data_IF_223900549602
#
_entry.id   IF_223900549602
#
_cell.length_a   1.000
_cell.length_b   1.000
_cell.length_c   1.000
_cell.angle_alpha   90.00
_cell.angle_beta   90.00
_cell.angle_gamma   90.00
#
_symmetry.space_group_name_H-M   'P 1'
#
loop_
_entity.id
_entity.type
_entity.pdbx_description
1 polymer ?
#
# COMPACT_ATOMS: atom_id res chain seq x y z
N UNK A 1 -5.04 26.10 14.95
CA UNK A 1 -4.69 24.46 15.54
C UNK A 1 -6.17 24.04 15.81
N UNK A 2 -6.35 24.82 16.92
CA UNK A 2 -7.83 24.33 17.84
C UNK A 2 -8.71 24.02 16.71
N UNK A 3 -8.94 24.57 15.92
CA UNK A 3 -9.85 24.22 14.93
C UNK A 3 -9.91 23.16 13.83
N UNK A 4 -8.38 23.11 13.58
CA UNK A 4 -7.95 21.59 12.86
C UNK A 4 -8.23 20.61 13.60
N UNK A 5 -7.92 20.38 14.84
CA UNK A 5 -8.14 19.36 15.86
C UNK A 5 -10.04 19.37 16.03
N UNK A 6 -10.49 20.28 16.29
CA UNK A 6 -12.02 19.96 16.34
C UNK A 6 -12.37 19.69 15.01
N UNK A 7 -12.23 19.76 13.63
CA UNK A 7 -12.58 19.41 12.09
C UNK A 7 -11.75 17.66 12.50
N UNK A 8 -10.46 17.38 12.82
CA UNK A 8 -9.74 16.28 13.19
C UNK A 8 -11.07 15.27 14.37
N UNK A 9 -11.32 16.01 14.98
CA UNK A 9 -12.39 14.81 15.82
C UNK A 9 -13.51 15.19 15.59
N UNK A 10 -14.34 15.55 14.63
CA UNK A 10 -15.46 16.09 14.04
C UNK A 10 -15.36 14.28 12.74
N UNK A 11 -14.16 14.64 12.21
CA UNK A 11 -14.16 13.28 11.12
C UNK A 11 -14.00 12.23 12.12
N UNK A 12 -12.94 11.94 12.99
CA UNK A 12 -13.44 10.45 13.75
C UNK A 12 -14.59 10.35 14.30
N UNK A 13 -15.66 10.97 14.85
CA UNK A 13 -16.66 10.99 15.32
C UNK A 13 -17.60 9.81 14.17
N UNK A 14 -17.17 9.86 12.63
CA UNK A 14 -18.11 9.26 11.66
C UNK A 14 -17.24 8.43 10.91
N UNK A 15 -17.53 7.14 11.12
CA UNK A 15 -17.26 5.87 10.99
C UNK A 15 -16.95 5.87 9.11
N UNK A 16 -16.36 5.31 8.61
CA UNK A 16 -15.51 5.77 7.46
C UNK A 16 -14.23 4.94 6.85
N UNK A 17 -14.69 3.07 7.01
CA UNK A 17 -13.94 2.10 6.48
C UNK A 17 -14.21 2.14 5.36
N UNK A 18 -13.33 1.73 4.74
CA UNK A 18 -13.08 1.78 3.21
C UNK A 18 -14.86 0.70 2.67
N UNK A 19 -15.21 1.44 1.65
CA UNK A 19 -16.59 0.70 1.41
C UNK A 19 -17.75 0.98 2.38
N UNK A 20 -17.47 1.44 3.37
CA UNK A 20 -18.40 2.14 4.63
C UNK A 20 -18.85 3.46 4.46
N UNK A 21 -18.35 4.30 3.29
CA UNK A 21 -18.07 5.53 3.96
C UNK A 21 -18.98 6.57 3.65
N UNK A 22 -20.52 6.25 3.15
CA UNK A 22 -21.51 7.24 2.75
C UNK A 22 -21.91 8.24 3.91
N UNK A 23 -21.37 8.31 5.43
CA UNK A 23 -21.89 8.98 6.01
C UNK A 23 -20.96 10.20 6.03
N UNK A 24 -19.75 9.73 5.90
CA UNK A 24 -18.50 10.52 5.35
C UNK A 24 -18.90 11.19 4.06
N UNK A 25 -19.25 11.00 3.08
CA UNK A 25 -19.27 11.77 1.62
C UNK A 25 -20.24 13.01 2.03
N UNK A 26 -21.42 12.22 2.97
CA UNK A 26 -22.91 13.25 3.22
C UNK A 26 -22.31 14.56 4.02
N UNK A 27 -21.29 14.26 4.77
CA UNK A 27 -20.59 15.08 5.82
C UNK A 27 -19.39 16.14 5.19
N UNK A 28 -18.81 15.55 4.04
CA UNK A 28 -17.89 16.24 3.18
C UNK A 28 -18.80 17.16 2.48
N UNK A 29 -19.99 16.54 1.69
CA UNK A 29 -20.94 17.65 0.93
C UNK A 29 -20.94 18.99 1.63
N UNK A 30 -22.30 18.35 2.82
CA UNK A 30 -22.93 19.10 3.86
C UNK A 30 -21.73 20.63 4.16
N UNK A 31 -20.79 20.23 4.78
CA UNK A 31 -19.55 20.99 4.92
C UNK A 31 -19.19 21.81 3.62
N UNK A 32 -18.60 21.37 2.89
CA UNK A 32 -18.42 22.62 1.07
C UNK A 32 -19.71 23.30 1.05
N UNK A 33 -21.08 22.67 0.81
CA UNK A 33 -22.00 23.57 1.07
C UNK A 33 -22.12 24.63 1.50
N UNK A 34 -22.37 24.36 2.82
CA UNK A 34 -22.00 25.49 3.82
C UNK A 34 -21.20 26.60 3.48
N UNK A 35 -20.47 26.14 3.04
CA UNK A 35 -19.10 27.17 2.67
C UNK A 35 -19.06 27.57 0.98
N UNK A 36 -20.48 27.93 0.74
CA UNK A 36 -20.39 28.00 -0.86
C UNK A 36 -19.78 27.31 -1.79
N UNK A 37 -18.91 26.32 -1.63
CA UNK A 37 -18.24 25.55 -2.63
C UNK A 37 -19.07 24.57 -3.60
N UNK A 38 -19.07 24.59 -5.03
CA UNK A 38 -19.34 23.82 -6.15
C UNK A 38 -19.74 22.36 -5.49
N UNK A 39 -20.29 21.72 -5.39
CA UNK A 39 -19.91 19.86 -5.15
C UNK A 39 -20.17 19.36 -6.37
N UNK A 40 -19.26 18.75 -6.19
CA UNK A 40 -19.82 17.51 -7.45
C UNK A 40 -18.80 16.01 -7.01
N UNK A 41 -19.78 14.49 -7.66
CA UNK A 41 -19.13 13.47 -7.18
C UNK A 41 -19.06 12.49 -8.39
N UNK A 42 -17.96 12.10 -8.39
CA UNK A 42 -18.51 10.85 -9.77
C UNK A 42 -19.02 9.44 -8.97
N UNK A 43 -18.99 8.69 -10.24
CA UNK A 43 -19.43 7.12 -10.38
C UNK A 43 -19.08 6.45 -9.00
N UNK A 44 -17.05 7.04 -8.32
CA UNK A 44 -16.95 5.90 -7.55
C UNK A 44 -17.18 6.48 -6.18
N UNK A 45 -17.52 7.95 -5.75
CA UNK A 45 -17.79 8.47 -4.91
C UNK A 45 -16.83 9.47 -4.29
N UNK A 46 -15.77 9.97 -5.44
CA UNK A 46 -14.82 11.07 -5.47
C UNK A 46 -15.08 12.67 -5.30
N UNK A 47 -15.43 13.27 -4.37
CA UNK A 47 -16.31 14.82 -3.98
C UNK A 47 -15.13 15.92 -4.92
N UNK A 48 -15.55 16.37 -5.27
CA UNK A 48 -14.68 17.59 -6.09
C UNK A 48 -15.19 18.83 -5.40
N UNK A 49 -14.67 19.94 -4.52
CA UNK A 49 -15.49 20.80 -3.81
C UNK A 49 -14.69 22.10 -4.56
N UNK A 50 -15.17 23.20 -5.39
CA UNK A 50 -14.31 24.25 -5.91
C UNK A 50 -15.14 25.51 -5.87
N UNK A 51 -14.32 26.11 -5.61
CA UNK A 51 -14.82 27.97 -5.32
C UNK A 51 -13.81 28.92 -5.80
N UNK A 52 -14.57 29.84 -6.66
CA UNK A 52 -13.29 31.11 -7.35
C UNK A 52 -12.87 30.34 -8.80
N UNK A 53 -11.72 31.24 -8.58
CA UNK A 53 -10.33 30.48 -9.72
C UNK A 53 -9.53 30.00 -9.00
N UNK A 54 -9.61 28.59 -8.53
CA UNK A 54 -8.72 27.72 -7.85
C UNK A 54 -7.21 27.09 -9.20
N UNK A 55 -5.85 27.79 -8.71
CA UNK A 55 -4.69 27.03 -8.57
C UNK A 55 -3.90 25.94 -8.24
N UNK A 56 -4.71 25.96 -6.91
CA UNK A 56 -4.28 24.70 -6.10
C UNK A 56 -5.28 24.18 -6.04
N UNK A 57 -5.24 22.28 -6.17
CA UNK A 57 -6.38 21.76 -5.88
C UNK A 57 -5.47 20.90 -4.26
N UNK A 58 -6.65 21.26 -3.48
CA UNK A 58 -5.88 19.61 -1.78
C UNK A 58 -6.66 18.38 -2.38
N UNK A 59 -5.48 17.49 -1.87
CA UNK A 59 -6.07 16.17 -2.15
C UNK A 59 -6.04 15.81 -1.08
N UNK A 60 -7.04 14.55 -0.35
CA UNK A 60 -6.96 13.82 0.46
C UNK A 60 -7.61 12.48 0.56
N UNK A 61 -7.70 11.13 0.73
CA UNK A 61 -8.57 10.28 0.79
C UNK A 61 -9.44 10.38 1.91
N UNK A 62 -10.59 10.03 2.04
CA UNK A 62 -11.50 10.02 3.07
C UNK A 62 -12.12 8.65 3.90
N UNK A 63 -12.00 7.50 3.37
CA UNK A 63 -12.05 6.64 3.75
C UNK A 63 -10.39 6.02 5.08
N UNK A 64 -10.71 4.87 5.71
CA UNK A 64 -9.33 4.59 6.05
C UNK A 64 -9.44 2.83 6.60
N UNK A 65 -8.34 2.67 7.00
CA UNK A 65 -8.03 1.06 7.54
C UNK A 65 -8.87 1.18 9.10
N UNK A 66 -9.87 0.19 8.94
CA UNK A 66 -10.23 0.30 9.88
C UNK A 66 -9.61 -1.05 11.17
N UNK A 67 -9.01 -1.09 12.14
CA UNK A 67 -9.00 -2.43 13.20
C UNK A 67 -9.59 -1.83 14.72
N UNK A 68 -9.84 -2.95 15.07
CA UNK A 68 -10.20 -2.21 16.74
C UNK A 68 -11.75 -1.78 16.67
N UNK A 69 -12.08 -0.57 17.60
CA UNK A 69 -13.50 -0.53 18.09
C UNK A 69 -13.36 0.88 17.28
N UNK A 70 -13.46 0.86 15.95
CA UNK A 70 -13.43 2.16 15.15
C UNK A 70 -14.88 2.39 14.77
N UNK A 71 -15.94 1.87 14.93
CA UNK A 71 -17.18 2.66 15.13
C UNK A 71 -17.25 3.91 16.31
N UNK A 72 -16.46 3.88 17.34
CA UNK A 72 -16.43 5.09 18.28
C UNK A 72 -14.71 5.54 18.70
N UNK A 73 -13.88 6.08 17.72
CA UNK A 73 -12.77 6.07 17.88
C UNK A 73 -12.73 6.87 19.60
N UNK A 74 -11.69 6.80 19.74
CA UNK A 74 -11.75 7.39 21.47
C UNK A 74 -10.51 8.06 21.39
N UNK A 75 -10.10 9.29 21.63
CA UNK A 75 -8.75 9.97 20.74
C UNK A 75 -7.86 10.29 22.19
N UNK A 76 -7.02 10.04 22.67
CA UNK A 76 -6.13 10.43 23.36
C UNK A 76 -4.76 10.90 23.11
N UNK A 77 -4.17 11.75 23.99
CA UNK A 77 -3.10 12.90 23.88
C UNK A 77 -2.52 12.66 25.13
N UNK A 78 -1.17 12.02 24.32
CA UNK A 78 0.33 11.45 25.27
C UNK A 78 1.24 12.63 24.61
N UNK A 79 1.31 13.81 25.38
CA UNK A 79 2.21 14.74 25.15
C UNK A 79 2.46 15.66 23.94
N UNK A 80 2.86 15.76 22.77
CA UNK A 80 1.95 16.35 21.46
C UNK A 80 1.62 15.03 20.47
N UNK A 81 1.74 13.68 20.94
CA UNK A 81 1.01 12.99 19.98
C UNK A 81 -0.47 11.99 20.03
N UNK A 82 -1.53 12.58 19.05
CA UNK A 82 -2.66 12.02 19.07
C UNK A 82 -2.72 10.29 18.86
N UNK A 83 -3.10 9.74 19.48
CA UNK A 83 -3.28 7.82 19.82
C UNK A 83 -4.67 7.96 19.69
N UNK A 84 -4.91 6.74 19.86
CA UNK A 84 -6.73 5.55 19.62
C UNK A 84 -6.61 5.12 20.55
N UNK A 85 -7.59 4.89 21.48
CA UNK A 85 -7.54 3.00 22.58
C UNK A 85 -8.35 2.63 22.03
N UNK A 86 -7.37 1.46 21.68
CA UNK A 86 -7.83 -0.11 20.98
C UNK A 86 -8.52 -0.03 19.53
N UNK A 87 -8.01 1.06 18.97
CA UNK A 87 -8.39 1.02 17.34
C UNK A 87 -7.35 1.65 16.55
N UNK A 88 -7.57 1.91 15.72
CA UNK A 88 -6.81 2.77 14.42
C UNK A 88 -6.99 4.14 14.47
N UNK A 89 -6.49 5.10 14.55
CA UNK A 89 -6.63 6.36 15.11
C UNK A 89 -7.38 7.42 13.58
N UNK A 90 -7.09 6.85 12.38
CA UNK A 90 -7.38 6.96 11.27
C UNK A 90 -6.98 8.83 11.05
N UNK A 91 -5.80 8.78 11.94
CA UNK A 91 -4.94 10.13 10.77
C UNK A 91 -4.62 10.45 9.45
N UNK A 92 -4.37 9.05 9.12
CA UNK A 92 -4.28 8.39 7.59
C UNK A 92 -5.59 8.49 7.44
N UNK A 93 -6.43 9.11 6.03
CA UNK A 93 -5.99 10.60 5.73
C UNK A 93 -6.71 11.88 6.40
N UNK A 94 -7.67 11.49 7.63
CA UNK A 94 -8.29 12.27 8.39
C UNK A 94 -7.59 13.54 9.06
N UNK A 95 -6.44 13.27 9.26
CA UNK A 95 -5.33 14.97 9.51
C UNK A 95 -5.28 15.75 7.97
N UNK A 96 -4.60 14.98 6.76
CA UNK A 96 -5.09 15.99 5.45
C UNK A 96 -6.56 16.12 5.54
N UNK A 97 -7.97 15.70 5.60
CA UNK A 97 -8.80 16.45 5.34
C UNK A 97 -9.02 17.66 6.28
N UNK A 98 -8.38 17.06 7.41
CA UNK A 98 -8.74 18.25 8.93
C UNK A 98 -8.34 19.43 8.14
N UNK A 99 -7.34 19.19 7.66
CA UNK A 99 -6.58 20.32 7.32
C UNK A 99 -7.26 21.32 6.16
N UNK A 100 -7.47 20.42 4.78
CA UNK A 100 -8.09 21.03 3.84
C UNK A 100 -9.67 21.31 4.39
N UNK A 101 -10.30 20.95 5.26
CA UNK A 101 -11.64 21.49 5.81
C UNK A 101 -11.54 22.86 6.39
N UNK A 102 -10.16 22.88 7.04
CA UNK A 102 -9.45 24.35 7.93
C UNK A 102 -9.22 25.06 6.52
N UNK A 103 -8.71 24.55 5.29
CA UNK A 103 -8.31 25.82 4.42
C UNK A 103 -9.31 26.45 3.43
N UNK A 104 -10.49 25.66 3.62
CA UNK A 104 -11.92 25.90 2.88
C UNK A 104 -12.58 27.09 3.34
N UNK A 105 -12.38 27.04 5.08
CA UNK A 105 -12.84 28.32 6.02
C UNK A 105 -12.18 29.31 5.39
N UNK A 106 -10.95 29.39 5.00
CA UNK A 106 -10.10 30.49 5.53
C UNK A 106 -9.70 30.76 3.34
N UNK A 107 -9.96 30.54 2.73
CA UNK A 107 -9.89 30.39 0.70
C UNK A 107 -11.03 30.89 -0.01
N UNK A 108 -11.62 31.32 -0.55
CA UNK A 108 -12.26 31.38 -1.46
C UNK A 108 -11.97 31.04 -3.01
N UNK A 109 -10.65 30.85 -3.72
CA UNK A 109 -10.38 30.39 -4.70
C UNK A 109 -9.04 29.17 -4.44
N UNK A 110 -10.06 28.34 -4.20
CA UNK A 110 -9.48 26.59 -3.75
C UNK A 110 -10.77 25.39 -4.45
N UNK A 111 -9.75 24.43 -5.02
CA UNK A 111 -10.43 23.32 -5.42
C UNK A 111 -9.48 21.87 -4.24
N UNK A 112 -10.68 21.35 -3.73
CA UNK A 112 -10.48 20.47 -2.55
C UNK A 112 -10.75 18.95 -3.81
N UNK A 113 -10.26 17.95 -3.46
CA UNK A 113 -10.78 17.03 -3.82
C UNK A 113 -10.34 15.72 -2.57
N UNK A 114 -11.68 14.75 -2.37
CA UNK A 114 -11.50 14.05 -1.61
C UNK A 114 -12.20 12.49 -2.46
N UNK A 115 -11.22 11.79 -2.16
CA UNK A 115 -10.69 10.28 -2.93
C UNK A 115 -11.61 9.43 -2.08
N UNK A 116 -12.10 8.50 -2.57
CA UNK A 116 -12.93 7.11 -1.83
C UNK A 116 -11.86 5.91 -1.98
N UNK A 117 -12.48 4.89 -1.16
CA UNK A 117 -11.06 3.65 -0.94
C UNK A 117 -9.97 3.47 -2.00
N UNK A 118 -8.82 4.29 -1.16
CA UNK A 118 -7.58 4.63 -1.30
C UNK A 118 -7.05 3.36 -0.93
N UNK A 119 -6.98 2.74 0.93
CA UNK A 119 -6.85 2.04 1.36
C UNK A 119 -6.89 0.69 0.68
N UNK A 120 -7.87 0.73 0.02
CA UNK A 120 -8.02 -0.85 -0.80
C UNK A 120 -7.66 -1.02 -2.10
N UNK A 121 -6.83 -0.23 -2.60
CA UNK A 121 -5.70 -0.62 -4.10
C UNK A 121 -6.55 0.98 -4.88
N UNK A 122 -6.41 2.31 -4.10
CA UNK A 122 -6.41 3.24 -5.06
C UNK A 122 -7.75 3.74 -6.03
N UNK A 123 -8.42 3.15 -5.72
CA UNK A 123 -10.30 2.46 -6.71
C UNK A 123 -10.72 4.15 -6.78
N UNK A 124 -10.58 5.20 -5.91
CA UNK A 124 -10.78 6.37 -6.37
C UNK A 124 -10.32 7.17 -7.06
N UNK A 125 -9.11 6.87 -7.11
CA UNK A 125 -8.05 7.73 -7.76
C UNK A 125 -7.65 7.21 -9.04
N UNK A 126 -7.95 5.62 -9.46
CA UNK A 126 -7.86 4.87 -10.55
C UNK A 126 -9.26 5.39 -11.69
N UNK A 127 -10.37 5.69 -11.05
CA UNK A 127 -11.37 5.77 -11.74
C UNK A 127 -11.90 6.87 -11.57
N UNK A 128 -10.93 8.17 -11.26
CA UNK A 128 -11.56 9.44 -10.55
C UNK A 128 -11.92 10.05 -12.48
N UNK A 129 -12.89 10.38 -12.73
CA UNK A 129 -13.58 11.12 -13.90
C UNK A 129 -13.61 12.72 -13.85
N UNK A 130 -13.91 13.41 -12.65
CA UNK A 130 -13.96 14.85 -12.55
C UNK A 130 -12.58 15.70 -13.04
N UNK A 131 -13.45 16.71 -14.09
CA UNK A 131 -12.28 17.73 -14.61
C UNK A 131 -11.31 18.54 -13.24
N UNK A 132 -10.12 18.72 -13.25
CA UNK A 132 -9.40 19.50 -12.16
C UNK A 132 -9.29 20.75 -12.56
N UNK A 133 -9.51 22.09 -12.33
CA UNK A 133 -9.68 23.57 -12.57
C UNK A 133 -8.39 23.77 -12.53
N UNK A 134 -7.35 23.64 -10.74
CA UNK A 134 -6.47 23.81 -10.72
C UNK A 134 -5.56 22.96 -11.55
N UNK A 135 -4.19 24.21 -11.57
CA UNK A 135 -3.02 23.42 -12.27
C UNK A 135 -1.85 22.26 -11.65
N UNK A 136 -2.21 22.80 -9.96
CA UNK A 136 -1.11 22.12 -9.47
C UNK A 136 -2.29 21.39 -8.55
N UNK A 137 -1.83 20.29 -7.98
CA UNK A 137 -2.17 18.85 -6.32
C UNK A 137 -1.15 19.15 -5.94
N UNK A 138 -1.81 19.47 -4.58
CA UNK A 138 -1.28 19.25 -3.29
C UNK A 138 -1.91 18.05 -2.80
N UNK A 139 -1.34 17.12 -2.95
CA UNK A 139 -1.61 16.02 -1.83
C UNK A 139 -0.82 15.67 -0.29
N UNK A 140 -2.01 15.96 0.46
CA UNK A 140 -1.94 15.86 2.02
C UNK A 140 -1.68 14.10 2.88
N UNK A 141 -1.01 13.75 1.85
CA UNK A 141 -1.12 12.09 2.23
C UNK A 141 0.39 11.61 2.50
N UNK A 142 1.34 11.95 2.76
CA UNK A 142 2.60 11.82 3.32
C UNK A 142 2.53 11.89 4.86
N UNK A 143 3.25 10.83 5.15
CA UNK A 143 3.21 10.44 6.63
C UNK A 143 4.76 10.89 7.41
N UNK A 144 5.31 11.86 6.79
CA UNK A 144 6.64 12.56 7.54
C UNK A 144 6.84 13.99 7.17
N UNK A 145 6.86 14.59 8.15
CA UNK A 145 7.11 15.70 7.73
C UNK A 145 8.37 16.43 7.34
N UNK A 146 8.25 17.77 6.61
CA UNK A 146 9.66 17.81 5.94
C UNK A 146 10.41 17.39 4.85
N UNK A 147 9.37 16.34 4.25
CA UNK A 147 9.19 15.63 2.79
C UNK A 147 8.89 15.86 1.59
N UNK A 148 9.10 16.05 1.11
CA UNK A 148 8.42 16.30 -0.65
C UNK A 148 8.73 15.33 -1.63
N UNK A 149 7.36 14.61 -1.65
CA UNK A 149 7.54 13.15 -2.69
C UNK A 149 6.89 13.96 -3.86
N UNK A 150 7.51 13.54 -4.91
CA UNK A 150 7.41 13.74 -6.57
C UNK A 150 7.27 12.89 -7.31
N UNK A 151 6.95 11.58 -7.19
CA UNK A 151 6.64 10.36 -7.62
C UNK A 151 6.74 8.94 -6.79
N UNK A 152 6.50 8.29 -7.11
CA UNK A 152 5.81 6.82 -6.80
C UNK A 152 5.56 5.80 -7.53
N UNK A 153 6.26 4.79 -7.35
CA UNK A 153 5.69 3.40 -7.86
C UNK A 153 4.16 3.27 -8.16
N UNK A 154 4.06 2.51 -9.75
CA UNK A 154 2.94 1.82 -9.86
C UNK A 154 3.58 0.50 -9.46
N UNK A 155 2.20 -0.66 -9.82
CA UNK A 155 1.89 -1.45 -9.34
C UNK A 155 1.74 -2.45 -10.15
N UNK A 156 1.72 -3.81 -10.13
CA UNK A 156 0.87 -4.83 -10.67
C UNK A 156 0.67 -5.91 -10.05
N UNK A 157 -0.67 -6.40 -10.10
CA UNK A 157 -0.99 -7.86 -9.32
C UNK A 157 -1.11 -8.94 -10.35
N UNK A 158 -0.05 -9.79 -9.76
CA UNK A 158 0.03 -11.50 -10.63
C UNK A 158 -0.37 -12.70 -10.01
N UNK A 159 -1.10 -13.27 -10.80
CA UNK A 159 -2.08 -14.68 -9.68
C UNK A 159 -1.44 -15.57 -10.41
N UNK A 160 -0.62 -16.78 -9.82
CA UNK A 160 -0.97 -17.65 -10.77
C UNK A 160 -1.43 -18.82 -9.89
N UNK A 161 -2.43 -19.72 -10.52
CA UNK A 161 -2.96 -20.94 -10.60
C UNK A 161 -2.07 -22.42 -11.18
N UNK A 162 -2.27 -23.36 -9.93
CA UNK A 162 -2.58 -24.28 -10.55
C UNK A 162 -3.19 -25.50 -10.29
N UNK A 163 -3.53 -26.55 -11.23
CA UNK A 163 -4.60 -27.25 -11.01
C UNK A 163 -3.92 -28.52 -10.22
N UNK A 164 -3.82 -28.98 -9.39
CA UNK A 164 -3.37 -29.90 -8.67
C UNK A 164 -3.94 -31.44 -8.85
N UNK A 165 -3.10 -32.57 -9.57
CA UNK A 165 -3.19 -34.13 -9.44
C UNK A 165 -2.32 -34.67 -8.46
N UNK A 166 -3.23 -35.42 -7.90
CA UNK A 166 -2.35 -36.03 -6.85
C UNK A 166 -2.24 -37.79 -7.30
N UNK A 167 -1.57 -37.88 -6.63
CA UNK A 167 -0.90 -40.02 -6.73
C UNK A 167 -0.73 -40.15 -5.11
N UNK A 168 -1.24 -41.42 -4.96
CA UNK A 168 -0.71 -41.88 -3.88
C UNK A 168 0.41 -42.25 -3.18
N UNK A 169 0.68 -41.88 -1.97
CA UNK A 169 2.03 -42.34 -1.28
C UNK A 169 2.69 -43.59 -0.99
N UNK A 170 3.92 -43.95 -1.42
CA UNK A 170 4.50 -45.13 -1.32
C UNK A 170 4.32 -45.46 0.39
N UNK A 171 4.38 -47.08 0.49
CA UNK A 171 4.37 -47.32 1.86
C UNK A 171 5.33 -47.20 2.41
N UNK A 172 6.40 -46.67 2.30
CA UNK A 172 7.91 -46.48 2.82
C UNK A 172 8.46 -44.80 3.00
N UNK A 173 6.79 -44.23 2.32
CA UNK A 173 7.19 -42.72 2.97
C UNK A 173 6.87 -42.37 3.80
N UNK A 174 7.96 -41.50 4.63
CA UNK A 174 8.14 -40.49 6.11
C UNK A 174 7.67 -39.34 5.81
N UNK A 175 6.50 -38.83 6.26
CA UNK A 175 5.86 -37.68 6.06
C UNK A 175 6.35 -36.33 7.49
N UNK A 176 6.56 -35.59 6.76
CA UNK A 176 6.86 -34.28 7.63
C UNK A 176 6.42 -32.65 7.36
N UNK A 177 6.43 -32.07 8.12
CA UNK A 177 5.49 -31.18 8.36
C UNK A 177 6.77 -30.07 8.64
N UNK A 178 6.91 -28.85 7.56
CA UNK A 178 7.60 -28.17 7.63
C UNK A 178 7.39 -26.90 7.81
N UNK A 179 7.48 -26.19 8.89
CA UNK A 179 7.00 -24.78 9.68
C UNK A 179 8.76 -23.73 9.41
N UNK A 180 7.92 -22.32 8.56
CA UNK A 180 8.84 -21.00 9.07
C UNK A 180 8.05 -20.20 9.71
N UNK A 181 8.38 -20.05 10.96
CA UNK A 181 7.64 -18.28 11.69
C UNK A 181 8.77 -17.84 12.28
N UNK A 182 8.51 -16.86 12.93
CA UNK A 182 9.24 -15.60 13.81
C UNK A 182 9.61 -14.99 12.67
N UNK A 183 9.26 -14.75 11.17
CA UNK A 183 9.80 -14.02 10.51
C UNK A 183 9.05 -12.40 10.63
N UNK A 184 10.12 -11.29 10.55
CA UNK A 184 9.25 -10.51 11.25
C UNK A 184 8.21 -9.28 10.12
N UNK A 185 8.26 -10.06 8.72
CA UNK A 185 7.10 -9.23 7.73
C UNK A 185 7.24 -8.07 7.47
N UNK A 186 6.62 -7.53 6.93
CA UNK A 186 6.98 -5.87 6.51
C UNK A 186 5.83 -5.82 5.39
N UNK A 187 6.11 -4.47 4.94
CA UNK A 187 5.09 -3.91 3.51
C UNK A 187 6.17 -3.92 2.50
N UNK A 188 5.71 -4.32 1.80
CA UNK A 188 6.63 -5.00 0.13
C UNK A 188 7.23 -3.92 -0.93
N UNK A 189 6.27 -2.65 -0.29
CA UNK A 189 7.21 -1.55 -1.07
C UNK A 189 8.03 -1.07 -0.11
N UNK A 190 7.44 -0.11 1.11
CA UNK A 190 8.30 0.46 1.80
C UNK A 190 9.49 -0.35 2.89
N UNK A 191 8.65 -1.20 3.04
CA UNK A 191 9.97 -2.27 3.86
C UNK A 191 11.54 -3.29 3.10
N UNK A 192 10.82 -3.23 1.45
CA UNK A 192 11.23 -4.03 1.00
C UNK A 192 13.20 -3.81 0.68
N UNK A 193 13.35 -2.54 1.37
CA UNK A 193 15.08 -2.43 0.96
C UNK A 193 15.21 -2.72 2.51
N UNK A 194 14.43 -3.20 3.43
CA UNK A 194 14.92 -3.53 4.56
C UNK A 194 15.68 -5.07 5.04
N UNK A 195 15.87 -5.71 4.01
CA UNK A 195 16.60 -6.79 3.82
C UNK A 195 15.55 -8.14 4.97
N UNK A 196 14.32 -7.39 4.99
CA UNK A 196 13.70 -8.71 5.61
C UNK A 196 13.40 -10.14 4.81
N UNK A 197 13.73 -11.10 6.06
CA UNK A 197 13.15 -12.21 4.71
C UNK A 197 11.69 -12.65 4.99
N UNK A 198 11.77 -13.11 3.61
CA UNK A 198 10.35 -14.06 3.73
C UNK A 198 10.39 -15.18 3.94
N UNK A 199 9.31 -15.74 4.32
CA UNK A 199 9.14 -17.04 4.98
C UNK A 199 9.16 -18.20 3.92
N UNK A 200 7.73 -17.84 3.09
CA UNK A 200 7.68 -18.30 1.85
C UNK A 200 8.81 -19.07 0.89
N UNK A 201 9.69 -17.81 1.09
CA UNK A 201 11.31 -17.76 0.48
C UNK A 201 11.86 -18.86 0.87
N UNK A 202 12.49 -18.76 2.09
CA UNK A 202 12.84 -19.45 3.02
C UNK A 202 12.48 -20.65 2.51
N UNK A 203 11.35 -21.06 2.93
CA UNK A 203 10.89 -22.46 3.17
C UNK A 203 11.04 -22.86 2.13
N UNK A 204 10.77 -22.15 0.32
CA UNK A 204 10.89 -22.76 -0.54
C UNK A 204 11.97 -23.00 -1.01
N UNK A 205 13.39 -22.04 -0.46
CA UNK A 205 14.80 -22.34 -0.90
C UNK A 205 15.43 -24.00 -0.19
N UNK A 206 14.35 -24.02 1.27
CA UNK A 206 15.18 -24.95 1.71
C UNK A 206 14.40 -26.88 1.18
N UNK A 207 13.07 -26.60 0.35
CA UNK A 207 12.60 -27.62 -0.44
C UNK A 207 13.29 -27.93 -1.79
N UNK A 208 14.05 -26.93 -2.53
CA UNK A 208 14.99 -27.43 -3.29
C UNK A 208 15.94 -28.02 -3.04
N UNK A 209 16.38 -28.26 -1.69
CA UNK A 209 17.82 -28.91 -1.68
C UNK A 209 17.29 -30.38 -1.36
N UNK A 210 16.02 -30.85 -0.76
CA UNK A 210 15.19 -32.08 -0.85
C UNK A 210 14.86 -32.60 -1.58
N UNK A 211 14.68 -34.03 -1.89
CA UNK A 211 14.18 -35.01 -2.95
C UNK A 211 13.05 -35.29 -1.96
N UNK A 212 11.96 -34.58 -2.49
CA UNK A 212 10.37 -34.49 -1.28
C UNK A 212 9.24 -34.41 -2.72
N UNK A 213 8.09 -34.65 -2.12
CA UNK A 213 7.26 -34.45 -2.24
C UNK A 213 5.67 -33.52 -1.94
N UNK A 214 5.44 -32.68 -2.38
CA UNK A 214 4.28 -31.47 -1.71
C UNK A 214 3.43 -32.57 -1.59
N UNK A 215 2.64 -32.50 -0.28
CA UNK A 215 1.25 -32.66 0.13
C UNK A 215 0.30 -31.38 0.55
N UNK A 216 0.48 -30.44 1.13
CA UNK A 216 0.02 -29.60 1.59
C UNK A 216 0.80 -28.14 1.26
N UNK A 217 0.63 -27.29 0.94
CA UNK A 217 1.37 -25.77 1.99
C UNK A 217 0.70 -24.53 1.21
N UNK A 218 0.64 -23.74 2.59
CA UNK A 218 0.51 -22.35 2.73
C UNK A 218 1.34 -21.40 3.28
N UNK A 219 0.98 -19.94 3.02
CA UNK A 219 1.90 -19.28 3.37
C UNK A 219 1.65 -17.41 3.08
N UNK A 220 1.82 -16.86 3.90
CA UNK A 220 1.60 -15.78 3.61
C UNK A 220 -0.13 -15.22 4.22
N UNK A 221 -0.36 -13.84 4.38
CA UNK A 221 -1.73 -13.42 4.57
C UNK A 221 -2.28 -12.14 3.65
N UNK A 222 -1.08 -11.15 3.04
CA UNK A 222 -1.37 -10.45 2.36
C UNK A 222 -0.58 -10.28 1.24
N UNK A 223 -0.72 -9.98 -0.07
CA UNK A 223 0.30 -9.82 -1.38
C UNK A 223 0.63 -8.68 -1.16
N UNK A 224 0.49 -7.65 -0.34
CA UNK A 224 1.22 -6.42 -0.16
C UNK A 224 2.82 -6.57 1.15
N UNK A 225 2.30 -7.67 2.17
CA UNK A 225 3.30 -7.97 2.43
C UNK A 225 4.16 -8.63 2.52
N UNK A 226 5.43 -8.63 3.08
CA UNK A 226 6.68 -9.74 3.09
C UNK A 226 5.53 -10.67 4.07
N UNK A 227 5.81 -12.11 3.39
CA UNK A 227 5.24 -13.30 4.11
C UNK A 227 6.42 -13.86 5.60
N UNK A 228 5.40 -13.86 6.47
CA UNK A 228 5.45 -13.92 8.08
C UNK A 228 5.67 -15.29 8.48
N UNK A 229 5.07 -16.11 8.05
CA UNK A 229 5.29 -17.60 7.83
C UNK A 229 4.52 -18.49 6.82
N UNK A 230 4.77 -19.57 6.59
CA UNK A 230 4.75 -20.45 5.60
C UNK A 230 4.49 -22.25 5.74
N UNK A 231 4.02 -23.09 5.77
CA UNK A 231 4.21 -24.22 6.27
C UNK A 231 3.73 -25.33 4.58
N UNK A 232 4.51 -26.17 4.75
CA UNK A 232 4.60 -27.34 4.02
C UNK A 232 4.49 -28.55 4.39
N UNK A 233 3.65 -29.67 3.87
CA UNK A 233 3.17 -31.14 4.67
C UNK A 233 4.23 -31.95 3.31
N UNK A 234 4.92 -32.74 3.33
CA UNK A 234 5.15 -33.28 2.53
C UNK A 234 6.25 -34.86 2.73
N UNK A 235 6.12 -35.74 1.85
CA UNK A 235 6.43 -37.00 2.03
C UNK A 235 8.02 -37.02 1.22
N UNK A 236 8.75 -37.85 2.09
CA UNK A 236 10.34 -38.33 1.69
C UNK A 236 10.80 -39.13 1.59
N UNK A 237 11.47 -40.19 1.27
CA UNK A 237 12.04 -41.31 1.49
C UNK A 237 13.25 -41.65 2.81
N UNK A 238 14.04 -40.60 2.75
CA UNK A 238 15.15 -40.06 3.88
C UNK A 238 14.53 -39.50 5.11
N UNK A 239 15.03 -38.97 5.71
CA UNK A 239 14.91 -38.42 6.94
C UNK A 239 15.62 -36.68 6.74
N UNK A 240 14.55 -35.87 7.08
CA UNK A 240 14.35 -34.89 6.56
C UNK A 240 15.46 -33.97 7.91
N UNK A 241 16.76 -33.08 7.39
CA UNK A 241 17.10 -32.33 7.95
C UNK A 241 17.56 -30.94 7.61
N UNK A 242 17.03 -30.05 7.77
CA UNK A 242 16.81 -28.57 7.68
C UNK A 242 18.13 -27.46 8.27
N UNK A 243 18.65 -26.83 7.70
CA UNK A 243 20.02 -26.02 7.98
C UNK A 243 19.33 -24.23 8.60
N UNK A 244 18.28 -23.94 7.93
CA UNK A 244 17.76 -22.66 8.44
C UNK A 244 17.38 -23.15 10.15
N UNK A 245 17.72 -22.30 10.89
CA UNK A 245 17.19 -22.34 12.18
C UNK A 245 15.82 -21.76 12.60
N UNK A 246 14.93 -21.17 11.40
CA UNK A 246 13.55 -20.53 11.60
C UNK A 246 13.10 -21.02 11.00
N UNK A 247 13.35 -22.66 10.72
CA UNK A 247 12.55 -23.86 9.67
C UNK A 247 12.32 -24.63 10.91
N UNK A 248 11.14 -25.03 11.49
CA UNK A 248 10.93 -26.36 11.80
C UNK A 248 10.36 -27.36 11.06
N UNK A 249 10.71 -28.64 11.26
CA UNK A 249 11.03 -30.04 10.87
C UNK A 249 10.00 -30.94 11.53
N UNK A 250 9.23 -31.50 12.21
CA UNK A 250 7.92 -32.27 12.56
C UNK A 250 7.55 -33.17 11.88
N UNK A 251 8.33 -34.66 12.17
CA UNK A 251 7.61 -35.51 11.70
C UNK A 251 6.33 -36.29 12.18
N UNK A 252 5.25 -36.46 11.12
CA UNK A 252 4.40 -37.08 11.11
C UNK A 252 3.72 -38.54 11.27
N UNK A 253 2.71 -38.90 11.59
CA UNK A 253 2.13 -39.97 11.90
C UNK A 253 1.94 -40.84 10.32
N UNK A 254 2.24 -41.91 10.18
CA UNK A 254 1.74 -42.47 8.70
C UNK A 254 0.35 -42.72 8.76
N UNK A 255 -0.51 -42.43 7.90
CA UNK A 255 -1.61 -42.76 7.73
C UNK A 255 -2.53 -41.19 7.72
N UNK A 256 -1.89 -40.02 8.34
CA UNK A 256 -2.58 -38.74 8.18
C UNK A 256 -3.04 -38.16 6.56
N UNK A 257 -2.24 -38.62 5.65
CA UNK A 257 -2.20 -38.09 4.27
C UNK A 257 -1.93 -39.56 3.83
N UNK A 258 -2.54 -39.74 2.40
CA UNK A 258 -2.99 -40.70 1.90
C UNK A 258 -2.24 -40.57 0.23
N UNK A 259 -1.54 -39.30 0.10
CA UNK A 259 -1.52 -38.69 -1.46
C UNK A 259 -0.55 -37.51 -1.26
N UNK A 260 0.48 -37.36 -2.42
CA UNK A 260 1.26 -36.20 -2.75
C UNK A 260 0.57 -35.78 -3.85
N UNK A 261 1.15 -34.28 -4.16
CA UNK A 261 0.69 -33.65 -5.42
C UNK A 261 1.96 -33.73 -6.52
N UNK A 262 1.21 -34.68 -7.48
CA UNK A 262 2.40 -34.87 -8.89
C UNK A 262 3.34 -33.63 -9.62
N UNK A 263 2.69 -32.69 -9.37
CA UNK A 263 3.43 -31.39 -9.95
C UNK A 263 4.62 -30.88 -8.94
N UNK A 264 4.87 -31.39 -7.81
CA UNK A 264 5.34 -30.66 -6.62
C UNK A 264 7.20 -30.43 -7.20
N UNK A 265 7.75 -31.10 -7.89
CA UNK A 265 8.90 -30.01 -8.71
C UNK A 265 8.82 -28.82 -8.87
N UNK A 266 7.59 -28.83 -9.90
CA UNK A 266 7.15 -27.78 -10.82
C UNK A 266 6.88 -26.54 -9.16
N UNK A 267 5.98 -27.12 -8.49
CA UNK A 267 5.70 -25.46 -7.40
C UNK A 267 6.98 -25.62 -6.39
N UNK A 268 8.13 -26.66 -6.17
CA UNK A 268 8.83 -26.07 -5.13
C UNK A 268 9.59 -25.58 -6.27
N UNK A 269 10.39 -25.64 -7.54
CA UNK A 269 10.81 -24.63 -8.00
C UNK A 269 10.12 -23.20 -8.39
N UNK A 270 8.86 -22.89 -8.39
CA UNK A 270 7.97 -21.79 -8.36
C UNK A 270 8.56 -21.06 -7.32
N UNK A 271 8.26 -21.20 -5.85
CA UNK A 271 8.79 -21.30 -5.18
C UNK A 271 10.47 -20.56 -4.88
N UNK A 272 11.05 -21.91 -4.57
CA UNK A 272 12.06 -21.66 -4.90
C UNK A 272 13.42 -20.81 -5.56
N UNK A 273 13.53 -21.22 -6.48
CA UNK A 273 14.24 -20.35 -7.97
C UNK A 273 13.19 -18.72 -8.36
N UNK A 274 12.48 -18.79 -7.35
CA UNK A 274 11.55 -17.53 -7.96
C UNK A 274 12.39 -15.89 -8.02
N UNK A 275 12.07 -15.13 -8.32
CA UNK A 275 13.85 -14.05 -7.95
C UNK A 275 12.71 -12.76 -7.30
N UNK A 276 12.18 -12.98 -5.73
CA UNK A 276 11.44 -12.29 -4.89
C UNK A 276 12.29 -11.24 -4.68
N UNK A 277 12.22 -9.94 -4.16
CA UNK A 277 12.81 -8.95 -3.78
C UNK A 277 12.94 -7.55 -4.61
N UNK A 278 14.25 -7.06 -4.37
CA UNK A 278 14.83 -6.02 -5.08
C UNK A 278 15.26 -6.32 -6.45
N UNK A 279 14.66 -6.02 -7.75
CA UNK A 279 15.24 -6.55 -8.97
C UNK A 279 16.42 -5.10 -9.68
N UNK A 280 16.22 -3.67 -9.30
CA UNK A 280 16.72 -2.86 -9.28
C UNK A 280 16.65 -1.69 -8.73
N UNK A 281 17.77 -1.01 -8.65
CA UNK A 281 18.19 0.02 -7.67
C UNK A 281 18.11 1.49 -8.15
N UNK A 282 17.76 2.41 -8.10
CA UNK A 282 17.86 4.13 -8.29
C UNK A 282 18.81 4.73 -7.12
N UNK A 283 19.81 5.16 -7.88
CA UNK A 283 21.02 5.38 -6.77
C UNK A 283 20.47 6.98 -6.50
N UNK A 284 20.14 7.82 -7.75
CA UNK A 284 19.93 9.21 -7.41
C UNK A 284 18.88 9.38 -6.31
N UNK A 285 17.73 8.62 -6.62
CA UNK A 285 17.00 8.89 -5.41
C UNK A 285 16.92 7.53 -3.74
N UNK A 286 18.04 6.84 -4.19
CA UNK A 286 18.33 6.02 -3.04
C UNK A 286 17.67 4.95 -2.83
N UNK A 287 16.59 4.44 -3.86
CA UNK A 287 15.30 3.51 -3.30
C UNK A 287 15.11 2.85 -4.62
N UNK A 288 14.62 1.32 -4.00
CA UNK A 288 14.31 0.02 -5.37
C UNK A 288 13.74 1.08 -6.30
N UNK A 289 13.91 0.97 -7.42
CA UNK A 289 13.41 1.27 -8.89
C UNK A 289 12.63 -0.19 -9.39
N UNK A 290 12.99 -0.88 -8.62
CA UNK A 290 11.94 -2.39 -9.14
C UNK A 290 11.94 -3.19 -8.06
N UNK A 291 10.89 -4.24 -7.88
CA UNK A 291 10.90 -4.73 -7.01
C UNK A 291 9.59 -5.77 -6.94
N UNK A 292 9.23 -7.14 -6.81
CA UNK A 292 8.33 -8.14 -6.46
C UNK A 292 8.50 -8.86 -5.44
N UNK A 293 7.42 -9.12 -4.82
CA UNK A 293 7.11 -10.03 -3.76
C UNK A 293 5.88 -11.11 -3.74
N UNK A 294 6.15 -12.60 -3.71
CA UNK A 294 5.39 -13.35 -3.49
C UNK A 294 4.72 -13.15 -2.22
N UNK A 295 3.93 -12.55 -2.41
CA UNK A 295 3.03 -12.46 -0.59
C UNK A 295 2.50 -13.75 0.06
N UNK A 296 1.43 -14.40 -0.87
CA UNK A 296 0.56 -15.41 -0.60
C UNK A 296 0.81 -16.79 -1.48
N UNK A 297 0.36 -18.05 -0.71
CA UNK A 297 0.94 -19.13 -1.15
C UNK A 297 -0.73 -20.28 -0.68
N UNK A 298 -1.92 -20.13 -1.44
CA UNK A 298 -3.08 -20.36 -0.84
C UNK A 298 -3.70 -21.88 -1.39
N UNK A 299 -3.93 -22.91 -0.86
CA UNK A 299 -4.33 -24.23 -1.69
C UNK A 299 -5.76 -24.34 -1.37
N UNK A 300 -6.95 -23.98 -2.41
CA UNK A 300 -8.38 -24.72 -2.00
C UNK A 300 -9.06 -25.62 -2.92
N UNK A 301 -9.74 -25.87 -2.94
CA UNK A 301 -10.30 -27.09 -4.14
C UNK A 301 -9.47 -27.67 -5.14
N UNK A 302 -8.58 -28.26 -4.49
CA UNK A 302 -7.32 -28.71 -5.36
C UNK A 302 -6.67 -27.59 -6.81
N UNK A 303 -6.55 -26.19 -6.18
CA UNK A 303 -6.21 -25.46 -7.09
C UNK A 303 -5.19 -24.55 -5.99
N UNK A 304 -3.97 -24.85 -6.16
CA UNK A 304 -2.79 -23.95 -5.56
C UNK A 304 -2.60 -22.32 -6.37
N UNK A 305 -2.59 -21.58 -5.30
CA UNK A 305 -2.90 -19.94 -6.23
C UNK A 305 -1.71 -19.20 -5.45
N UNK A 306 -0.76 -18.51 -5.84
CA UNK A 306 0.27 -17.86 -5.67
C UNK A 306 0.02 -16.43 -6.25
N UNK A 307 0.31 -15.28 -5.28
CA UNK A 307 0.10 -14.36 -5.83
C UNK A 307 1.01 -13.49 -5.38
N UNK A 308 1.46 -13.02 -5.98
CA UNK A 308 2.37 -11.84 -6.36
C UNK A 308 2.49 -10.20 -6.56
N UNK A 309 2.86 -9.76 -5.78
CA UNK A 309 2.78 -7.63 -6.26
C UNK A 309 4.09 -7.31 -6.68
N UNK A 310 3.83 -6.62 -7.89
CA UNK A 310 5.12 -6.43 -8.57
C UNK A 310 5.26 -4.80 -8.47
N UNK A 311 6.03 -4.12 -8.27
CA UNK A 311 6.31 -2.61 -8.28
C UNK A 311 7.64 -2.10 -9.06
N UNK A 312 7.44 -0.88 -9.83
CA UNK A 312 8.50 0.02 -10.45
C UNK A 312 8.25 1.09 -10.77
N UNK A 313 9.20 1.91 -10.01
CA UNK A 313 8.87 3.68 -10.65
C UNK A 313 8.98 3.77 -12.16
N UNK A 314 8.50 3.23 -13.08
CA UNK A 314 8.14 3.72 -14.46
C UNK A 314 7.33 2.47 -14.91
N UNK A 315 6.40 2.99 -16.10
CA UNK A 315 5.33 1.77 -16.39
C UNK A 315 6.10 0.74 -17.14
N UNK A 316 7.28 1.51 -18.12
CA UNK A 316 8.13 0.29 -18.95
C UNK A 316 8.55 -0.75 -18.30
N UNK A 317 9.13 -0.47 -17.11
CA UNK A 317 9.67 -1.22 -15.85
C UNK A 317 8.52 -2.15 -15.43
N UNK A 318 7.77 -1.73 -14.83
CA UNK A 318 6.48 -2.66 -14.32
C UNK A 318 6.26 -3.19 -15.32
N UNK A 319 6.12 -3.16 -16.49
CA UNK A 319 5.43 -4.26 -17.40
C UNK A 319 6.49 -5.11 -18.00
N UNK A 320 7.44 -4.90 -18.19
CA UNK A 320 8.88 -5.84 -18.16
C UNK A 320 8.84 -6.74 -17.16
N UNK A 321 8.90 -6.36 -15.59
CA UNK A 321 8.76 -7.00 -14.32
C UNK A 321 7.38 -8.16 -14.79
N UNK A 322 6.07 -7.68 -14.74
CA UNK A 322 5.12 -8.19 -14.88
C UNK A 322 5.08 -9.39 -15.66
N UNK A 323 5.56 -8.91 -17.01
CA UNK A 323 5.10 -10.04 -18.20
C UNK A 323 6.85 -10.83 -17.84
N UNK A 324 7.76 -10.65 -17.62
CA UNK A 324 9.15 -11.46 -16.99
C UNK A 324 8.65 -12.83 -16.15
N UNK A 325 7.68 -11.76 -15.10
CA UNK A 325 6.96 -12.80 -14.00
C UNK A 325 5.79 -14.12 -14.76
N UNK A 326 4.85 -13.47 -15.46
CA UNK A 326 3.56 -14.74 -15.55
C UNK A 326 4.56 -15.49 -16.67
N UNK A 327 5.64 -15.16 -17.72
CA UNK A 327 6.23 -16.17 -18.69
C UNK A 327 6.93 -17.22 -17.34
N UNK A 328 7.79 -17.00 -16.53
CA UNK A 328 8.03 -17.72 -15.89
C UNK A 328 7.44 -18.84 -14.72
N UNK A 329 6.03 -18.71 -14.13
CA UNK A 329 5.08 -19.25 -13.66
C UNK A 329 4.54 -20.19 -14.86
N UNK A 330 4.02 -19.47 -16.23
CA UNK A 330 3.78 -20.23 -17.19
C UNK A 330 4.65 -21.48 -17.88
N UNK A 331 6.01 -20.84 -17.86
CA UNK A 331 6.89 -22.12 -18.24
C UNK A 331 6.92 -23.37 -17.06
N UNK A 332 6.33 -23.24 -15.62
CA UNK A 332 6.38 -24.23 -14.44
C UNK A 332 4.59 -24.68 -14.79
N UNK A 333 4.11 -24.61 -15.82
CA UNK A 333 2.93 -25.15 -16.10
C UNK A 333 1.66 -24.05 -15.26
N UNK A 334 1.63 -23.12 -14.95
CA UNK A 334 0.76 -22.40 -14.15
C UNK A 334 -0.16 -21.75 -15.50
N UNK A 335 -1.22 -22.15 -14.57
CA UNK A 335 -2.39 -20.46 -15.43
C UNK A 335 -2.30 -19.03 -15.17
N UNK A 336 -1.66 -17.95 -15.63
CA UNK A 336 -1.26 -16.84 -15.23
C UNK A 336 -2.35 -15.65 -15.57
N UNK A 337 -2.67 -14.77 -14.59
CA UNK A 337 -3.29 -13.53 -14.75
C UNK A 337 -2.90 -12.49 -14.14
N UNK A 338 -2.74 -11.26 -14.68
CA UNK A 338 -2.43 -10.18 -14.30
C UNK A 338 -4.15 -9.39 -13.81
N UNK A 339 -4.01 -8.72 -12.46
CA UNK A 339 -4.53 -7.55 -12.09
C UNK A 339 -4.34 -6.49 -11.45
N UNK A 340 -4.92 -5.92 -10.96
CA UNK A 340 -4.70 -4.41 -10.30
C UNK A 340 -3.22 -3.79 -10.70
N UNK A 341 -3.16 -3.49 -12.09
CA UNK A 341 -2.31 -2.47 -12.85
C UNK A 341 -2.77 -1.02 -11.67
N UNK A 342 -2.01 -0.44 -11.53
CA UNK A 342 -1.69 0.98 -11.48
C UNK A 342 -0.52 1.49 -11.67
N UNK A 343 -0.80 2.75 -12.74
CA UNK A 343 0.25 3.50 -12.99
C UNK A 343 1.76 4.07 -12.26
N UNK A 344 3.04 4.16 -12.28
CA UNK A 344 4.18 5.02 -11.71
C UNK A 344 3.57 6.21 -12.01
N UNK A 345 3.47 7.13 -10.51
CA UNK A 345 4.26 8.85 -10.88
C UNK A 345 5.72 8.82 -11.08
N UNK A 346 6.26 8.99 -11.92
CA UNK A 346 7.48 9.39 -12.32
C UNK A 346 8.18 10.75 -11.73
N UNK A 347 9.00 10.63 -10.85
CA UNK A 347 9.72 11.64 -9.97
C UNK A 347 10.16 12.80 -11.11
N UNK A 348 9.43 14.31 -11.27
CA UNK A 348 9.93 14.92 -11.58
C UNK A 348 10.01 16.15 -11.06
N UNK A 349 11.12 16.99 -11.37
CA UNK A 349 11.32 18.58 -10.34
C UNK A 349 10.06 19.63 -10.91
N UNK A 350 9.40 19.58 -11.15
CA UNK A 350 8.40 20.54 -11.67
C UNK A 350 8.41 22.04 -10.75
N UNK A 351 7.77 22.75 -11.33
CA UNK A 351 7.99 24.66 -11.07
C UNK A 351 7.22 24.37 -9.60
N UNK A 352 5.94 23.50 -9.78
CA UNK A 352 5.48 23.23 -8.40
C UNK A 352 5.90 22.92 -7.48
N UNK A 353 6.68 21.72 -7.66
CA UNK A 353 7.59 21.27 -6.43
C UNK A 353 8.60 22.05 -5.82
N UNK A 354 9.69 22.84 -6.62
CA UNK A 354 10.15 24.12 -6.43
C UNK A 354 10.16 25.40 -5.62
N UNK A 355 8.46 25.57 -5.81
CA UNK A 355 7.51 26.35 -5.00
C UNK A 355 7.36 26.02 -3.66
N UNK A 356 7.03 24.64 -3.63
CA UNK A 356 6.37 24.15 -2.47
C UNK A 356 7.93 23.66 -1.44
N UNK A 357 8.76 23.64 -2.32
CA UNK A 357 10.22 23.32 -1.70
C UNK A 357 10.82 25.02 -0.70
N UNK A 358 10.59 25.93 -1.79
CA UNK A 358 10.85 27.17 -0.90
C UNK A 358 10.17 27.41 0.05
N UNK A 359 8.93 27.11 0.04
CA UNK A 359 7.89 27.14 1.53
C UNK A 359 8.33 26.49 2.44
N UNK A 360 8.72 25.17 2.15
CA UNK A 360 9.45 23.82 2.91
C UNK A 360 10.45 24.32 3.88
N UNK A 361 11.44 24.67 2.95
CA UNK A 361 12.67 25.09 3.73
C UNK A 361 12.78 26.50 5.11
N UNK A 362 11.79 26.85 4.91
CA UNK A 362 11.43 27.97 5.89
C UNK A 362 10.89 27.12 7.34
N UNK A 363 10.67 26.02 7.35
CA UNK A 363 10.38 25.09 8.54
C UNK A 363 11.50 24.05 9.05
N UNK A 364 11.77 23.80 7.30
CA UNK A 364 12.55 22.66 7.85
C UNK A 364 13.57 23.08 6.53
N UNK A 365 14.62 23.14 7.08
CA UNK A 365 16.25 23.39 6.04
C UNK A 365 16.82 22.88 5.15
N UNK A 366 16.44 21.61 5.79
CA UNK A 366 17.03 19.92 5.20
C UNK A 366 16.15 19.69 4.05
N UNK A 367 14.86 20.09 4.08
CA UNK A 367 13.79 19.21 2.77
C UNK A 367 14.54 18.82 1.38
N UNK A 368 14.38 18.01 1.03
CA UNK A 368 14.62 17.45 0.04
C UNK A 368 13.46 16.85 -1.36
N UNK A 369 13.57 16.52 -1.74
CA UNK A 369 12.42 15.67 -2.84
C UNK A 369 12.88 14.31 -2.48
N UNK A 370 11.54 13.31 -2.30
CA UNK A 370 11.78 11.73 -2.12
C UNK A 370 10.73 11.20 -3.18
N UNK A 371 11.15 10.06 -3.69
CA UNK A 371 10.17 9.21 -3.93
C UNK A 371 9.96 7.82 -3.45
N UNK A 372 8.73 7.36 -3.12
CA UNK A 372 8.58 6.36 -2.40
C UNK A 372 8.10 5.15 -3.30
N UNK A 373 8.65 3.94 -2.83
CA UNK A 373 8.67 2.63 -3.74
C UNK A 373 7.43 1.78 -3.12
N UNK A 374 6.26 2.77 -3.34
CA UNK A 374 4.57 2.34 -2.61
C UNK A 374 3.95 2.93 -3.93
N UNK A 375 2.71 2.60 -3.77
CA UNK A 375 1.40 3.48 -4.03
C UNK A 375 1.21 5.33 -3.56
N UNK A 376 1.19 6.14 -4.65
CA UNK A 376 0.50 7.08 -4.08
C UNK A 376 -0.96 7.80 -4.70
N UNK A 377 -1.54 8.20 -4.65
CA UNK A 377 -2.97 8.91 -5.47
C UNK A 377 -2.41 9.75 -6.70
N UNK A 378 -1.37 10.40 -6.40
CA UNK A 378 -1.27 11.62 -7.17
C UNK A 378 -0.77 11.52 -8.74
N UNK A 379 -0.21 9.95 -8.52
CA UNK A 379 0.00 9.18 -10.04
C UNK A 379 -1.11 9.33 -11.22
N UNK A 380 -1.92 8.82 -10.91
CA UNK A 380 -3.53 7.99 -10.93
C UNK A 380 -4.03 9.24 -11.34
N UNK A 381 -4.51 9.99 -10.30
CA UNK A 381 -5.26 11.57 -10.61
C UNK A 381 -4.75 12.47 -11.78
N UNK A 382 -3.70 12.39 -11.73
CA UNK A 382 -3.07 13.84 -13.00
C UNK A 382 -2.94 12.55 -14.17
N UNK A 383 -2.72 11.49 -14.65
CA UNK A 383 -3.09 10.81 -15.49
C UNK A 383 -4.21 11.03 -16.46
N UNK A 384 -5.38 11.12 -15.77
CA UNK A 384 -7.04 11.21 -16.49
C UNK A 384 -7.07 12.28 -16.05
N UNK A 385 -6.21 13.36 -16.12
CA UNK A 385 -6.24 14.58 -16.29
C UNK A 385 -6.40 15.33 -17.95
N UNK A 386 -7.27 16.02 -18.55
CA UNK A 386 -7.01 16.09 -19.65
C UNK A 386 -6.18 17.02 -20.26
N UNK A 387 -5.48 17.86 -18.94
CA UNK A 387 -4.06 18.98 -19.41
C UNK A 387 -3.10 18.35 -18.39
N UNK A 388 -2.08 18.78 -18.44
CA UNK A 388 -1.00 18.61 -17.91
C UNK A 388 -1.60 19.59 -16.30
N UNK A 389 -1.58 18.68 -15.21
CA UNK A 389 -1.34 18.97 -13.98
C UNK A 389 0.18 18.64 -13.04
N UNK A 390 1.10 19.57 -12.36
CA UNK A 390 2.03 19.23 -11.08
C UNK A 390 1.57 18.59 -10.34
N UNK A 391 2.17 17.86 -9.52
CA UNK A 391 1.40 17.13 -8.26
C UNK A 391 2.93 17.24 -7.31
N UNK A 392 2.27 17.14 -5.82
CA UNK A 392 3.53 17.08 -4.76
C UNK A 392 2.75 16.27 -3.66
N UNK A 393 3.35 15.29 -3.34
CA UNK A 393 2.62 15.12 -1.87
C UNK A 393 3.41 15.39 -0.95
N UNK A 394 2.84 15.89 0.56
CA UNK A 394 3.47 16.34 1.75
C UNK A 394 2.16 16.04 2.98
N UNK A 395 2.82 15.83 4.26
CA UNK A 395 1.92 15.77 5.08
C UNK A 395 2.62 16.01 6.59
N UNK A 396 1.43 15.71 7.39
CA UNK A 396 2.14 15.80 9.20
C UNK A 396 3.10 14.33 9.60
N UNK A 397 3.81 14.33 10.39
CA UNK A 397 4.17 12.82 10.87
C UNK A 397 2.93 12.36 11.52
N UNK A 398 2.76 10.72 10.87
CA UNK A 398 2.27 9.83 11.23
C UNK A 398 2.85 8.61 11.48
N UNK A 399 2.72 7.92 12.53
CA UNK A 399 3.72 6.48 12.60
C UNK A 399 2.68 5.65 12.94
N UNK A 400 3.29 4.15 12.62
CA UNK A 400 2.47 3.26 12.61
C UNK A 400 1.02 3.29 12.31
N UNK A 401 0.50 4.03 10.73
CA UNK A 401 -0.49 3.41 10.12
C UNK A 401 -1.36 2.15 9.74
N UNK A 402 -2.09 2.17 9.46
CA UNK A 402 -2.86 0.52 9.72
C UNK A 402 -2.60 -0.09 10.93
N UNK A 403 -2.56 0.32 11.76
CA UNK A 403 -2.08 -0.21 13.80
C UNK A 403 -3.13 0.17 14.60
N UNK A 404 -3.16 -0.36 15.76
CA UNK A 404 -3.61 0.03 17.25
C UNK A 404 -2.80 0.66 17.67
N UNK A 405 -1.44 1.24 17.18
CA UNK A 405 -0.20 1.63 17.28
C UNK A 405 -0.10 3.19 16.56
N UNK A 406 -1.42 3.56 15.95
CA UNK A 406 -1.23 4.56 14.92
C UNK A 406 -1.32 5.89 16.09
N UNK A 407 0.09 6.61 15.85
CA UNK A 407 0.28 8.19 16.20
C UNK A 407 0.25 9.37 14.96
N UNK A 408 -0.66 10.43 15.68
CA UNK A 408 0.24 11.62 14.66
C UNK A 408 0.60 12.83 15.95
N UNK A 409 1.57 13.38 15.53
CA UNK A 409 2.44 14.38 16.00
C UNK A 409 1.68 16.00 15.61
N UNK A 410 0.87 16.54 16.92
CA UNK A 410 0.18 17.77 16.60
C UNK A 410 1.23 18.97 16.06
N UNK A 411 2.13 18.59 16.32
CA UNK A 411 3.05 20.03 16.08
C UNK A 411 3.67 19.97 14.87
N UNK A 412 3.85 19.44 13.70
CA UNK A 412 3.63 18.52 12.53
C UNK A 412 2.52 18.73 11.74
N UNK A 413 1.20 18.53 12.53
CA UNK A 413 0.07 19.04 11.74
C UNK A 413 -0.18 20.36 11.74
N UNK A 414 0.21 21.22 12.84
CA UNK A 414 0.30 23.06 12.95
C UNK A 414 1.48 23.49 11.98
N UNK A 415 2.91 22.72 11.84
CA UNK A 415 3.12 23.53 10.62
C UNK A 415 2.84 22.98 9.06
N UNK A 416 2.63 21.94 9.15
CA UNK A 416 1.79 21.51 7.35
C UNK A 416 0.61 22.24 7.22
N UNK A 417 -0.22 22.70 8.39
CA UNK A 417 -1.40 23.44 7.55
C UNK A 417 -0.82 25.32 7.41
N UNK A 418 -0.27 25.76 8.12
CA UNK A 418 0.83 26.84 7.68
C UNK A 418 1.77 26.74 6.46
N UNK A 419 2.44 25.53 6.07
CA UNK A 419 2.90 24.94 4.61
C UNK A 419 2.09 25.57 3.20
N UNK A 420 0.67 24.71 4.02
CA UNK A 420 -0.73 24.64 2.88
C UNK A 420 -0.93 26.00 2.92
N UNK A 421 -1.44 27.00 3.73
CA UNK A 421 -1.65 27.96 3.21
C UNK A 421 -0.71 28.87 2.72
N UNK A 422 0.69 28.83 3.26
CA UNK A 422 1.66 29.65 2.41
C UNK A 422 1.97 29.39 0.89
N UNK A 423 1.66 27.73 0.49
CA UNK A 423 1.87 27.98 -0.78
C UNK A 423 0.44 27.89 -1.38
N UNK A 424 -0.72 27.88 -0.60
CA UNK A 424 -1.91 29.03 -1.36
C UNK A 424 -1.93 30.19 -1.69
N UNK A 425 -1.62 31.12 -0.92
CA UNK A 425 -0.91 32.22 -0.85
C UNK A 425 -0.30 32.83 -2.11
N UNK A 426 0.76 32.00 -2.29
CA UNK A 426 1.98 31.86 -3.16
C UNK A 426 1.43 32.17 -4.72
N UNK A 427 0.25 31.63 -5.05
CA UNK A 427 -0.37 31.18 -6.22
C UNK A 427 -2.13 32.16 -6.17
N UNK A 428 -2.21 33.16 -5.14
CA UNK A 428 -3.19 34.47 -5.01
C UNK A 428 -2.75 35.14 -5.93
N UNK A 429 -3.74 35.61 -7.03
CA UNK A 429 -3.40 36.69 -8.24
C UNK A 429 -3.82 37.89 -7.04
#
# INVERSE_FOLDING_TARGET
>A
MEQILEHFKAITAIPRCSYHTTQMKESIKTFADSLGFLVQEDHVGNILCQKGKPKICLQAHYDMVCIGDTQKIEIVMDGTLLKAKNSTLGADNGMGMAIMFWAMEHNDDLECLFTSDEEVGLIGAMQFSLPLKASNLLNLDAEEEGEIYIGCAGGSDIIASLVLQYTPLDEDAKLYEISAFDFLGGHSGVDIDKKIPSAIKALGYELLKHDVSLIALHGGERRNAIPKSATAIVSSKTALHVEDSRLHVKSLEKGAYTHFIDQSSAIIKALGAFAQGIREWDRALNIPSMSINLGIVSMFDNVLRLDCAARAMDDKNLAILTHETIAFFKALGFDVKQEGWHGAWNPETTSFALSVQAVMKEFYPHTAFKAIHAGLECGELISRQPKKIEAVSIGPTIRYPHSLREECDINSVKNTAVIVQKIINTYKD
#
